data_IF_845510714750
#
_entry.id   IF_845510714750
#
_cell.length_a   1.000
_cell.length_b   1.000
_cell.length_c   1.000
_cell.angle_alpha   90.00
_cell.angle_beta   90.00
_cell.angle_gamma   90.00
#
_symmetry.space_group_name_H-M   'P 1'
#
loop_
_entity.id
_entity.type
_entity.pdbx_description
1 polymer ?
#
# COMPACT_ATOMS: atom_id res chain seq x y z
N UNK A 1 28.48 12.37 -14.80
CA UNK A 1 28.47 11.11 -14.41
C UNK A 1 28.55 10.49 -13.15
N UNK A 2 27.32 9.93 -12.77
CA UNK A 2 27.18 9.34 -11.69
C UNK A 2 27.96 7.52 -11.38
N UNK A 3 28.55 7.15 -10.30
CA UNK A 3 28.70 5.64 -10.08
C UNK A 3 27.78 5.13 -9.22
N UNK A 4 27.53 4.09 -9.27
CA UNK A 4 26.24 3.36 -8.56
C UNK A 4 26.96 1.88 -8.41
N UNK A 5 27.03 1.41 -6.92
CA UNK A 5 27.13 0.40 -6.56
C UNK A 5 25.69 -0.46 -6.45
N UNK A 6 25.09 -1.22 -7.09
CA UNK A 6 24.17 -2.06 -6.85
C UNK A 6 23.73 -3.55 -6.46
N UNK A 7 25.32 -3.30 -6.43
CA UNK A 7 25.75 -5.51 -5.86
C UNK A 7 25.13 -6.05 -4.87
N UNK A 8 24.58 -4.87 -3.95
CA UNK A 8 24.20 -5.09 -2.66
C UNK A 8 22.25 -5.25 -3.21
N UNK A 9 22.00 -6.31 -2.11
CA UNK A 9 20.48 -5.58 -1.78
C UNK A 9 19.74 -4.49 -1.02
N UNK A 10 18.46 -3.56 -1.35
CA UNK A 10 18.46 -2.59 -0.81
C UNK A 10 18.25 -2.85 0.67
N UNK A 11 18.43 -2.12 1.36
CA UNK A 11 17.99 -2.56 3.03
C UNK A 11 16.94 -1.89 3.08
N UNK A 12 16.34 -0.47 2.41
CA UNK A 12 14.86 -0.71 2.43
C UNK A 12 14.61 -0.75 1.13
N UNK A 13 12.94 -0.77 0.55
CA UNK A 13 12.69 -0.89 -0.77
C UNK A 13 12.97 0.22 -1.70
N UNK A 14 13.57 -0.14 -2.60
CA UNK A 14 13.38 1.30 -4.02
C UNK A 14 14.66 2.18 -3.99
N UNK A 15 15.38 2.00 -2.59
CA UNK A 15 16.81 2.44 -3.07
C UNK A 15 17.76 2.45 -4.20
N UNK A 16 18.02 1.82 -4.63
CA UNK A 16 18.33 1.15 -6.40
C UNK A 16 17.57 2.33 -7.41
N UNK A 17 16.35 2.24 -6.65
CA UNK A 17 15.43 3.14 -8.01
C UNK A 17 15.73 4.69 -7.72
N UNK A 18 15.68 4.93 -6.37
CA UNK A 18 16.14 6.18 -6.42
C UNK A 18 17.69 6.69 -6.29
N UNK A 19 18.34 5.73 -6.46
CA UNK A 19 20.13 6.13 -6.98
C UNK A 19 19.69 6.11 -8.19
N UNK A 20 19.43 5.33 -9.34
CA UNK A 20 19.58 5.68 -11.03
C UNK A 20 18.86 7.20 -11.26
N UNK A 21 17.10 7.11 -10.71
CA UNK A 21 16.38 7.94 -11.11
C UNK A 21 17.19 9.38 -11.19
N UNK A 22 18.22 9.64 -9.96
CA UNK A 22 19.25 10.72 -10.58
C UNK A 22 19.81 11.37 -11.47
N UNK A 23 19.89 9.97 -12.23
CA UNK A 23 20.39 10.56 -14.05
C UNK A 23 19.23 11.35 -14.73
N UNK A 24 19.30 11.63 -15.55
CA UNK A 24 18.84 12.40 -16.79
C UNK A 24 18.43 11.28 -18.23
N UNK A 25 20.20 10.86 -18.07
CA UNK A 25 20.55 10.03 -19.28
C UNK A 25 21.05 8.29 -18.67
N UNK A 26 21.35 7.84 -19.75
CA UNK A 26 21.90 6.56 -19.37
C UNK A 26 23.44 6.62 -19.80
N UNK A 27 23.92 7.13 -20.47
CA UNK A 27 25.23 7.37 -20.36
C UNK A 27 25.71 8.58 -19.56
N UNK A 28 24.95 9.10 -18.78
CA UNK A 28 24.98 9.99 -17.04
C UNK A 28 25.28 8.75 -16.35
N UNK A 29 25.17 7.12 -16.28
CA UNK A 29 25.25 6.20 -15.37
C UNK A 29 26.44 4.87 -15.45
N UNK A 30 27.21 5.19 -14.14
CA UNK A 30 27.99 3.92 -14.37
C UNK A 30 27.58 2.94 -13.18
N UNK A 31 28.11 1.70 -13.80
CA UNK A 31 27.28 0.79 -12.46
C UNK A 31 28.72 0.07 -11.99
N UNK A 32 28.90 0.23 -10.99
CA UNK A 32 31.13 -0.03 -10.12
C UNK A 32 30.57 -1.81 -9.99
N UNK A 33 29.90 -2.51 -10.26
CA UNK A 33 29.55 -4.16 -10.69
C UNK A 33 28.57 -3.87 -11.53
N UNK A 34 28.39 -5.51 -12.37
CA UNK A 34 27.80 -6.00 -12.90
C UNK A 34 26.21 -5.85 -12.45
N UNK A 35 25.05 -5.30 -13.07
CA UNK A 35 23.09 -6.00 -12.98
C UNK A 35 23.11 -6.80 -12.80
N UNK A 36 22.60 -7.24 -11.45
CA UNK A 36 21.86 -8.40 -10.98
C UNK A 36 20.55 -8.06 -10.61
N UNK A 37 19.15 -8.54 -11.48
CA UNK A 37 17.95 -7.99 -10.93
C UNK A 37 17.31 -8.60 -9.60
N UNK A 38 18.49 -10.14 -9.35
CA UNK A 38 17.78 -10.52 -8.08
C UNK A 38 18.21 -9.58 -6.59
N UNK A 39 18.82 -8.37 -7.09
CA UNK A 39 19.39 -7.79 -5.83
C UNK A 39 17.95 -6.65 -5.91
N UNK A 40 17.17 -6.87 -7.16
CA UNK A 40 15.61 -5.60 -6.74
C UNK A 40 14.71 -6.32 -6.51
N UNK A 41 14.81 -7.64 -6.64
CA UNK A 41 13.36 -8.68 -6.14
C UNK A 41 13.41 -9.12 -4.70
N UNK A 42 12.79 -8.59 -4.12
CA UNK A 42 12.04 -8.90 -2.91
C UNK A 42 11.30 -10.61 -3.03
N UNK A 43 12.54 -11.68 -2.62
CA UNK A 43 11.26 -12.74 -2.12
C UNK A 43 10.56 -13.07 -1.18
N UNK A 44 10.49 -11.82 -0.27
CA UNK A 44 9.72 -11.98 0.91
C UNK A 44 9.21 -10.57 1.46
N UNK A 45 7.75 -10.23 1.48
CA UNK A 45 7.74 -8.88 2.28
C UNK A 45 8.72 -8.43 3.48
N UNK A 46 9.47 -7.41 3.72
CA UNK A 46 10.04 -6.99 4.58
C UNK A 46 9.23 -6.72 5.61
N UNK A 47 9.85 -6.68 7.33
CA UNK A 47 9.05 -7.00 8.24
C UNK A 47 7.66 -5.35 8.36
N UNK A 48 8.78 -4.26 8.47
CA UNK A 48 7.69 -2.90 7.58
C UNK A 48 6.67 -3.01 6.82
N UNK A 49 6.81 -3.81 5.96
CA UNK A 49 5.46 -3.96 4.88
C UNK A 49 4.88 -4.87 5.34
N UNK A 50 5.02 -6.48 6.53
CA UNK A 50 3.98 -6.99 6.50
C UNK A 50 3.08 -6.71 8.15
N UNK A 51 4.10 -5.68 9.10
CA UNK A 51 3.16 -4.49 9.42
C UNK A 51 2.10 -3.71 8.74
N UNK A 52 2.95 -2.90 7.49
CA UNK A 52 1.78 -2.33 6.83
C UNK A 52 0.66 -3.23 6.27
N UNK A 53 0.57 -4.29 5.66
CA UNK A 53 -0.11 -5.10 5.31
C UNK A 53 -1.76 -5.63 5.96
N UNK A 54 -0.81 -5.93 8.00
CA UNK A 54 -1.35 -6.26 9.07
C UNK A 54 -2.44 -4.52 9.46
N UNK A 55 -1.92 -4.03 9.37
CA UNK A 55 -2.44 -2.65 9.83
C UNK A 55 -3.85 -2.09 8.66
N UNK A 56 -3.66 -2.33 7.14
CA UNK A 56 -4.18 -2.00 5.84
C UNK A 56 -5.76 -2.96 5.89
N UNK A 57 -5.04 -4.76 6.67
CA UNK A 57 -6.55 -5.36 6.89
C UNK A 57 -7.24 -5.40 7.68
N UNK A 58 -6.62 -4.54 8.86
CA UNK A 58 -7.51 -3.94 10.50
C UNK A 58 -8.28 -2.88 9.56
N UNK A 59 -8.06 -1.72 9.35
CA UNK A 59 -8.48 -0.96 8.49
C UNK A 59 -9.48 -1.58 7.42
N UNK A 60 -9.52 -2.44 6.83
CA UNK A 60 -10.50 -2.45 6.01
C UNK A 60 -11.98 -3.30 6.42
N UNK A 61 -11.86 -3.95 7.99
CA UNK A 61 -12.18 -4.73 8.72
C UNK A 61 -13.35 -3.24 9.73
N UNK A 62 -12.89 -2.33 9.57
CA UNK A 62 -13.22 -1.12 10.80
C UNK A 62 -14.21 -0.16 10.20
N UNK A 63 -14.28 -0.62 8.56
CA UNK A 63 -15.52 0.13 7.48
C UNK A 63 -16.99 -0.21 8.07
N UNK A 64 -17.56 1.16 8.69
CA UNK A 64 -18.88 1.39 9.16
C UNK A 64 -19.75 0.67 8.01
N UNK A 65 -20.13 -0.51 7.75
CA UNK A 65 -21.33 -1.14 6.61
C UNK A 65 -22.78 -0.63 7.28
N UNK A 66 -22.59 0.20 7.64
CA UNK A 66 -24.29 0.66 8.73
C UNK A 66 -23.64 2.13 9.59
N UNK A 67 -24.35 2.75 8.65
CA UNK A 67 -25.32 4.68 9.66
C UNK A 67 -25.28 4.02 10.95
N UNK A 68 -24.53 4.10 11.90
CA UNK A 68 -24.67 3.78 13.43
C UNK A 68 -25.97 4.94 13.76
N UNK A 69 -26.15 5.89 13.33
CA UNK A 69 -27.44 6.80 13.50
C UNK A 69 -28.62 6.57 12.40
N UNK A 70 -28.76 5.66 12.05
CA UNK A 70 -30.07 5.48 11.19
C UNK A 70 -30.73 4.05 12.46
N UNK A 71 -31.11 4.40 13.31
CA UNK A 71 -32.08 4.29 13.79
C UNK A 71 -33.18 3.74 13.21
N UNK A 72 -33.97 2.12 12.71
CA UNK A 72 -35.06 1.45 12.81
C UNK A 72 -36.22 2.12 13.11
N UNK A 73 -36.64 3.62 12.63
CA UNK A 73 -37.92 4.43 13.17
C UNK A 73 -38.76 4.44 11.55
N UNK A 74 -39.05 3.07 11.63
CA UNK A 74 -40.27 2.41 10.93
C UNK A 74 -41.46 2.59 11.63
N UNK A 75 -41.94 3.13 12.74
CA UNK A 75 -43.38 3.32 13.49
C UNK A 75 -44.15 2.36 13.02
N UNK A 76 -44.89 1.00 12.90
CA UNK A 76 -45.49 0.82 12.36
C UNK A 76 -47.19 1.85 12.96
N UNK A 77 -47.19 2.45 11.90
CA UNK A 77 -49.17 2.83 11.53
C UNK A 77 -49.90 1.88 12.12
N UNK A 78 -50.26 1.42 13.02
CA UNK A 78 -51.63 0.30 13.16
C UNK A 78 -53.21 1.99 12.84
N UNK A 79 -53.19 2.05 11.72
CA UNK A 79 -54.56 3.03 11.30
C UNK A 79 -55.66 2.15 11.71
N UNK A 80 -56.24 1.97 13.25
CA UNK A 80 -57.44 1.84 13.41
C UNK A 80 -58.40 3.26 13.65
N UNK A 81 -59.06 3.37 12.04
CA UNK A 81 -60.20 4.23 12.23
C UNK A 81 -61.38 3.41 11.43
N UNK A 82 -62.51 2.71 11.57
CA UNK A 82 -63.60 3.50 11.66
C UNK A 82 -65.10 2.65 11.27
N UNK A 83 -65.95 2.57 11.55
CA UNK A 83 -67.09 1.97 10.66
C UNK A 83 -67.83 3.58 9.99
N UNK A 84 -67.87 3.92 9.37
CA UNK A 84 -69.57 4.72 8.72
C UNK A 84 -69.34 4.48 7.24
#
# INVERSE_FOLDING_TARGET
MIVSDLSYRDFQTGLSYVAISRVKTLEGLMLDAPFDRNHLIYGSPSDGMKMKIRDQELRKRQVLTRNPYVSHNTKNGHSNGSVR
#
